data_IF_123432309421
#
_entry.id   IF_123432309421
#
_cell.length_a   1.000
_cell.length_b   1.000
_cell.length_c   1.000
_cell.angle_alpha   90.00
_cell.angle_beta   90.00
_cell.angle_gamma   90.00
#
_symmetry.space_group_name_H-M   'P 1'
#
loop_
_entity.id
_entity.type
_entity.pdbx_description
1 polymer ?
#
# COMPACT_ATOMS: atom_id res chain seq x y z
N UNK A 1 -5.12 -12.95 -16.25
CA UNK A 1 -3.55 -13.24 -15.88
C UNK A 1 -2.97 -13.61 -14.84
N UNK A 2 -3.60 -13.02 -13.41
CA UNK A 2 -3.41 -13.57 -12.31
C UNK A 2 -4.22 -14.89 -12.43
N UNK A 3 -3.96 -15.83 -11.61
CA UNK A 3 -4.66 -16.83 -11.23
C UNK A 3 -4.25 -16.86 -9.73
N UNK A 4 -5.61 -17.81 -9.33
CA UNK A 4 -5.50 -17.69 -7.58
C UNK A 4 -4.74 -19.34 -7.69
N UNK A 5 -4.03 -19.15 -6.82
CA UNK A 5 -2.37 -19.98 -6.03
C UNK A 5 -2.96 -20.46 -4.57
N UNK A 6 -4.12 -19.99 -4.04
CA UNK A 6 -4.49 -20.84 -2.75
C UNK A 6 -4.22 -19.94 -1.96
N UNK A 7 -3.44 -20.76 -0.84
CA UNK A 7 -3.23 -19.70 0.54
C UNK A 7 -2.50 -18.41 0.35
N UNK A 8 -1.71 -18.75 -0.99
CA UNK A 8 -0.72 -17.19 -1.49
C UNK A 8 -1.45 -16.01 -1.92
N UNK A 9 -2.94 -16.35 -2.43
CA UNK A 9 -3.70 -15.73 -2.94
C UNK A 9 -3.62 -15.88 -4.69
N UNK A 10 -3.48 -14.53 -5.32
CA UNK A 10 -3.60 -14.40 -6.48
C UNK A 10 -1.82 -13.92 -6.98
N UNK A 11 -1.26 -14.74 -8.05
CA UNK A 11 0.19 -15.04 -8.66
C UNK A 11 -0.21 -14.76 -10.25
N UNK A 12 1.53 -14.80 -10.58
CA UNK A 12 1.47 -15.53 -12.04
C UNK A 12 1.89 -16.77 -12.16
N UNK A 13 1.50 -18.06 -13.08
CA UNK A 13 1.76 -18.78 -13.63
C UNK A 13 2.22 -19.25 -15.26
N UNK A 14 2.86 -19.94 -15.05
CA UNK A 14 3.82 -20.19 -16.36
C UNK A 14 3.05 -20.87 -17.11
N UNK A 15 2.34 -20.36 -18.60
CA UNK A 15 1.73 -21.24 -19.14
C UNK A 15 2.82 -21.62 -20.44
N UNK A 16 4.20 -21.79 -20.53
CA UNK A 16 5.17 -22.42 -20.94
C UNK A 16 6.28 -22.96 -20.33
N UNK A 17 7.67 -23.80 -20.73
CA UNK A 17 8.30 -23.81 -20.08
C UNK A 17 9.35 -22.91 -20.15
N UNK A 18 9.39 -22.33 -18.83
CA UNK A 18 10.38 -20.85 -18.71
C UNK A 18 11.67 -21.88 -18.00
N UNK A 19 12.93 -21.16 -18.54
CA UNK A 19 14.17 -21.43 -18.77
C UNK A 19 15.01 -21.01 -17.29
N UNK A 20 15.94 -21.13 -16.69
CA UNK A 20 16.95 -20.00 -15.97
C UNK A 20 17.25 -19.57 -16.53
N UNK A 21 17.29 -18.07 -15.93
CA UNK A 21 17.82 -16.42 -16.30
C UNK A 21 17.06 -16.26 -17.25
N UNK A 22 15.55 -16.82 -17.86
CA UNK A 22 14.55 -15.85 -18.59
C UNK A 22 14.15 -15.02 -18.73
N UNK A 23 14.27 -13.92 -18.70
CA UNK A 23 13.40 -12.36 -18.64
C UNK A 23 11.66 -13.27 -18.90
N UNK A 24 11.21 -12.99 -17.89
CA UNK A 24 9.92 -12.93 -18.12
C UNK A 24 8.75 -11.91 -18.33
N UNK A 25 9.33 -10.83 -17.91
CA UNK A 25 8.59 -9.95 -17.76
C UNK A 25 9.71 -8.41 -17.54
N UNK A 26 8.50 -7.58 -18.28
CA UNK A 26 9.47 -6.12 -17.85
C UNK A 26 8.53 -5.42 -17.55
N UNK A 27 8.52 -4.49 -16.51
CA UNK A 27 8.27 -3.68 -16.41
C UNK A 27 8.09 -2.04 -16.83
N UNK A 28 7.19 -1.11 -17.57
CA UNK A 28 8.14 0.09 -17.75
C UNK A 28 8.14 1.07 -16.79
N UNK A 29 9.01 1.77 -16.93
CA UNK A 29 9.16 2.59 -15.57
C UNK A 29 7.78 3.78 -15.55
N UNK A 30 7.29 4.16 -16.35
CA UNK A 30 5.86 4.87 -16.50
C UNK A 30 4.79 4.47 -15.60
N UNK A 31 4.75 2.63 -15.82
CA UNK A 31 3.66 2.32 -14.84
C UNK A 31 4.33 2.07 -13.88
N UNK A 32 5.59 2.03 -12.92
CA UNK A 32 6.27 2.31 -11.44
C UNK A 32 5.32 3.15 -10.66
N UNK A 33 4.76 3.34 -9.79
CA UNK A 33 3.88 4.22 -8.74
C UNK A 33 4.90 4.54 -7.99
N UNK A 34 6.08 5.26 -7.87
CA UNK A 34 6.55 6.55 -7.16
C UNK A 34 5.67 6.95 -6.19
N UNK A 35 6.50 7.36 -4.99
CA UNK A 35 5.73 8.72 -4.52
C UNK A 35 5.53 10.05 -4.72
N UNK A 36 6.62 10.04 -5.52
CA UNK A 36 6.82 11.79 -6.66
C UNK A 36 5.28 11.39 -7.53
N UNK A 37 5.26 10.67 -8.44
CA UNK A 37 4.70 10.25 -9.25
C UNK A 37 3.00 10.23 -8.47
N UNK A 38 2.83 9.74 -7.34
CA UNK A 38 1.42 9.67 -6.57
C UNK A 38 1.34 11.15 -5.93
N UNK A 39 2.44 11.85 -5.45
CA UNK A 39 1.93 13.21 -5.33
C UNK A 39 1.69 14.24 -6.15
N UNK A 40 2.26 14.09 -7.35
CA UNK A 40 1.91 14.74 -8.82
C UNK A 40 0.48 14.09 -8.90
N UNK A 41 -0.10 13.15 -9.10
CA UNK A 41 -1.60 12.93 -9.57
C UNK A 41 -2.01 12.88 -8.41
N UNK A 42 -1.86 13.57 -7.19
CA UNK A 42 -2.55 13.62 -6.36
C UNK A 42 -3.97 15.03 -6.34
N UNK A 43 -5.52 14.71 -6.00
CA UNK A 43 -5.88 15.80 -5.64
C UNK A 43 -5.57 16.92 -4.74
N UNK A 44 -4.35 16.69 -3.67
CA UNK A 44 -4.37 17.23 -2.08
C UNK A 44 -3.07 17.46 -2.40
N UNK A 45 -2.11 17.70 -4.09
CA UNK A 45 -0.72 17.27 -3.97
C UNK A 45 -0.51 18.80 -3.16
N UNK A 46 -1.10 19.88 -3.28
CA UNK A 46 -0.29 21.28 -2.74
C UNK A 46 -0.18 20.75 -0.67
N UNK A 47 -1.43 20.14 -0.29
CA UNK A 47 -1.37 20.22 0.80
C UNK A 47 -0.37 19.05 1.76
N UNK A 48 -0.49 18.36 0.90
CA UNK A 48 0.90 16.51 0.83
C UNK A 48 2.10 17.67 1.02
N UNK A 49 2.60 18.56 -0.41
CA UNK A 49 3.74 19.31 -0.08
C UNK A 49 4.25 20.16 0.99
N UNK A 50 3.43 20.84 1.24
CA UNK A 50 3.40 21.71 2.73
C UNK A 50 3.39 20.81 3.99
N UNK A 51 3.24 19.67 4.04
CA UNK A 51 3.02 18.99 5.29
C UNK A 51 3.92 18.21 5.57
N UNK A 52 5.21 18.04 4.41
CA UNK A 52 6.38 17.48 5.17
C UNK A 52 6.33 16.05 5.29
N UNK A 53 5.00 15.27 4.44
CA UNK A 53 5.11 14.13 5.31
C UNK A 53 6.02 12.95 4.32
N UNK A 54 6.32 11.86 5.52
CA UNK A 54 7.36 10.81 4.62
C UNK A 54 6.79 10.59 3.21
N UNK A 55 7.99 9.88 2.57
CA UNK A 55 7.12 9.53 1.08
C UNK A 55 6.36 8.23 0.74
N UNK A 56 6.21 7.35 2.22
CA UNK A 56 5.70 6.35 2.36
C UNK A 56 4.35 6.96 3.07
N UNK A 57 4.01 7.77 3.40
CA UNK A 57 2.86 8.76 4.03
C UNK A 57 2.40 9.16 3.06
N UNK A 58 2.76 9.93 2.14
CA UNK A 58 2.27 9.99 0.40
C UNK A 58 1.83 9.24 -0.41
N UNK A 59 2.13 8.07 -0.26
CA UNK A 59 1.94 6.78 -1.19
C UNK A 59 0.93 6.35 -0.48
N UNK A 60 0.45 6.12 0.74
CA UNK A 60 -0.68 5.77 1.47
C UNK A 60 -1.83 6.54 1.20
N UNK A 61 -1.72 7.78 0.91
CA UNK A 61 -2.70 9.04 1.26
C UNK A 61 -3.50 8.81 -0.27
N UNK A 62 -2.26 8.98 -1.36
CA UNK A 62 -2.43 8.51 -2.77
C UNK A 62 -2.97 7.94 -2.90
N UNK A 63 -2.70 6.47 -2.46
CA UNK A 63 -3.35 5.40 -2.47
C UNK A 63 -5.24 5.12 -2.27
N UNK A 64 -4.99 5.59 -1.00
CA UNK A 64 -6.27 5.85 -0.72
C UNK A 64 -7.47 6.85 -1.26
N UNK A 65 -6.73 7.80 -1.83
CA UNK A 65 -7.75 9.08 -3.13
C UNK A 65 -7.89 8.30 -3.91
N UNK A 66 -6.72 7.62 -4.61
CA UNK A 66 -7.29 6.75 -5.89
C UNK A 66 -8.54 5.40 -5.63
N UNK A 67 -8.36 4.88 -4.71
CA UNK A 67 -9.05 3.62 -4.29
C UNK A 67 -10.52 4.47 -4.74
N UNK A 68 -10.48 5.42 -3.69
CA UNK A 68 -11.99 6.05 -3.07
C UNK A 68 -12.30 6.56 -4.98
N UNK A 69 -11.24 6.93 -5.65
CA UNK A 69 -11.54 7.45 -7.71
C UNK A 69 -12.26 6.50 -8.19
N UNK A 70 -10.87 5.39 -8.03
CA UNK A 70 -11.58 4.28 -8.41
C UNK A 70 -13.19 3.77 -8.01
N UNK A 71 -13.45 4.03 -7.49
CA UNK A 71 -14.97 2.89 -7.07
C UNK A 71 -16.01 4.13 -7.37
N UNK A 72 -15.58 5.73 -7.41
CA UNK A 72 -16.27 6.56 -8.01
C UNK A 72 -16.54 6.82 -9.89
N UNK A 73 -15.46 5.84 -10.23
CA UNK A 73 -15.55 5.65 -11.50
C UNK A 73 -14.79 7.14 -12.42
N UNK A 74 -13.81 7.92 -10.93
CA UNK A 74 -12.92 8.67 -11.87
C UNK A 74 -11.93 8.76 -12.46
N UNK A 75 -11.08 9.25 -13.58
CA UNK A 75 -10.15 8.85 -13.89
C UNK A 75 -8.87 8.67 -12.95
N UNK A 76 -7.84 7.66 -12.91
CA UNK A 76 -6.88 7.26 -12.59
C UNK A 76 -5.88 6.94 -12.94
N UNK A 77 -4.68 7.11 -13.25
CA UNK A 77 -3.59 6.38 -14.17
C UNK A 77 -2.96 4.87 -13.53
N UNK A 78 -3.61 4.70 -12.31
CA UNK A 78 -3.52 3.33 -11.50
C UNK A 78 -4.52 2.82 -11.29
N UNK A 79 -5.65 2.97 -11.80
CA UNK A 79 -7.11 2.58 -11.28
C UNK A 79 -6.71 0.99 -11.76
N UNK A 80 -6.35 0.16 -12.75
CA UNK A 80 -6.01 -1.30 -12.60
C UNK A 80 -5.11 -1.85 -12.15
N UNK A 81 -4.30 -1.14 -11.42
CA UNK A 81 -3.80 -1.53 -10.55
C UNK A 81 -4.53 -1.45 -8.49
N UNK A 82 -4.91 -0.46 -8.98
CA UNK A 82 -5.36 -0.70 -7.60
C UNK A 82 -6.64 -1.51 -7.72
N UNK A 83 -7.35 -1.82 -8.67
CA UNK A 83 -8.54 -2.89 -8.75
C UNK A 83 -7.81 -4.06 -8.31
N UNK A 84 -6.81 -4.37 -8.61
CA UNK A 84 -6.46 -5.97 -8.40
C UNK A 84 -5.19 -5.97 -7.22
N UNK A 85 -5.51 -4.97 -6.33
CA UNK A 85 -4.83 -5.15 -4.93
C UNK A 85 -5.70 -5.51 -4.11
N UNK A 86 -4.85 -6.26 -2.87
CA UNK A 86 -6.01 -7.14 -1.84
C UNK A 86 -6.38 -6.10 -1.47
N UNK A 87 -8.12 -6.57 -1.05
CA UNK A 87 -8.53 -5.67 -0.16
C UNK A 87 -8.60 -5.62 1.13
N UNK A 88 -7.63 -6.59 1.74
CA UNK A 88 -7.10 -6.29 3.41
C UNK A 88 -5.57 -7.48 3.26
N UNK A 89 -5.03 -6.76 3.79
CA UNK A 89 -3.09 -7.21 3.99
C UNK A 89 -3.45 -7.96 4.81
N UNK A 90 -3.00 -9.51 4.79
CA UNK A 90 -3.21 -10.27 6.13
C UNK A 90 -1.86 -9.88 6.78
N UNK A 91 -1.74 -8.49 7.78
CA UNK A 91 -0.17 -8.52 8.14
C UNK A 91 -0.38 -8.07 9.73
N UNK A 92 0.56 -7.96 10.63
CA UNK A 92 0.38 -7.59 11.84
C UNK A 92 -0.34 -6.11 12.43
N UNK A 93 -0.71 -5.58 11.40
CA UNK A 93 -1.22 -4.14 11.76
C UNK A 93 -3.30 -4.39 12.04
N UNK A 94 -3.20 -5.78 11.78
CA UNK A 94 -4.75 -6.41 11.66
C UNK A 94 -4.96 -6.95 13.01
N UNK A 95 -3.84 -7.25 13.86
CA UNK A 95 -3.69 -8.10 15.04
C UNK A 95 -3.90 -7.01 16.15
N UNK A 96 -5.07 -7.23 17.19
CA UNK A 96 -4.96 -6.63 18.37
C UNK A 96 -4.02 -6.79 19.10
N UNK A 97 -3.74 -5.68 20.60
CA UNK A 97 -2.76 -5.39 21.28
C UNK A 97 -2.73 -6.64 21.71
N UNK A 98 -3.21 -7.33 22.34
CA UNK A 98 -3.48 -8.36 23.21
C UNK A 98 -3.04 -9.77 22.78
N UNK A 99 -3.41 -9.68 20.97
CA UNK A 99 -2.73 -11.03 20.46
C UNK A 99 -1.45 -11.01 20.31
N UNK A 100 -0.58 -9.59 19.88
CA UNK A 100 1.02 -9.64 19.95
C UNK A 100 1.64 -9.94 21.00
N UNK A 101 0.95 -9.42 22.31
CA UNK A 101 1.55 -9.75 23.38
C UNK A 101 1.29 -11.00 24.10
N UNK A 102 0.86 -11.90 23.59
CA UNK A 102 0.01 -12.96 24.14
C UNK A 102 1.04 -14.17 23.00
N UNK A 103 0.55 -13.99 21.75
CA UNK A 103 1.31 -15.33 20.63
C UNK A 103 2.48 -14.86 20.32
N UNK A 104 3.42 -13.35 20.38
CA UNK A 104 4.67 -13.27 20.15
C UNK A 104 5.23 -13.38 21.57
N UNK A 105 4.70 -13.60 22.82
CA UNK A 105 5.58 -12.87 23.60
C UNK A 105 6.82 -14.12 23.92
N UNK A 106 8.28 -13.14 23.90
CA UNK A 106 9.27 -13.65 24.01
C UNK A 106 10.22 -14.21 22.40
N UNK A 107 9.48 -13.78 21.51
CA UNK A 107 10.04 -14.25 20.30
C UNK A 107 10.54 -13.05 19.93
N UNK A 108 11.67 -13.22 19.09
CA UNK A 108 12.26 -11.94 18.19
C UNK A 108 11.24 -10.77 17.38
N UNK A 109 10.33 -11.76 17.22
CA UNK A 109 9.51 -10.81 16.40
C UNK A 109 7.99 -9.79 16.96
N UNK A 110 8.12 -10.10 18.44
CA UNK A 110 6.99 -9.30 19.74
C UNK A 110 7.79 -7.59 19.22
N UNK A 111 8.90 -7.77 19.58
CA UNK A 111 9.45 -6.30 19.58
C UNK A 111 9.54 -5.40 17.88
N UNK A 112 9.37 -6.49 16.96
CA UNK A 112 9.10 -5.81 16.05
C UNK A 112 8.08 -5.68 15.16
N UNK A 113 6.89 -6.03 15.73
CA UNK A 113 5.23 -6.17 15.90
C UNK A 113 5.16 -4.88 16.55
N UNK A 114 5.27 -4.32 17.80
CA UNK A 114 5.15 -2.98 18.38
C UNK A 114 5.85 -1.80 17.65
N UNK A 115 6.92 -2.04 17.05
CA UNK A 115 7.45 -1.14 16.16
C UNK A 115 6.46 -0.62 15.22
N UNK A 116 6.11 -1.97 14.35
CA UNK A 116 5.20 -1.71 13.61
C UNK A 116 3.90 -0.83 13.75
N UNK A 117 3.35 -1.35 14.64
CA UNK A 117 2.25 -1.15 15.48
C UNK A 117 2.48 0.76 15.46
N UNK A 118 3.48 0.52 15.97
CA UNK A 118 3.71 2.18 16.66
C UNK A 118 3.97 3.12 15.74
N UNK A 119 4.46 2.53 14.42
CA UNK A 119 4.71 3.47 13.38
C UNK A 119 3.41 3.41 12.36
N UNK A 120 2.72 2.46 12.46
CA UNK A 120 2.05 2.75 11.29
C UNK A 120 0.57 3.99 12.55
N UNK A 121 0.42 3.95 14.13
CA UNK A 121 -0.26 4.85 14.39
C UNK A 121 0.26 6.10 14.46
N UNK A 122 1.60 6.59 14.56
CA UNK A 122 2.49 7.84 14.12
C UNK A 122 2.01 8.05 12.82
N UNK A 123 2.33 7.61 11.64
CA UNK A 123 1.82 7.97 10.49
C UNK A 123 0.34 8.56 10.28
N UNK A 124 -0.19 7.64 10.87
CA UNK A 124 -1.73 8.16 11.11
C UNK A 124 -1.74 9.64 11.60
N UNK A 125 -1.20 10.02 12.40
CA UNK A 125 -1.95 11.32 13.08
C UNK A 125 -0.91 12.21 12.24
N UNK A 126 -0.15 11.72 11.40
CA UNK A 126 0.58 12.72 10.61
C UNK A 126 -0.75 13.13 9.46
N UNK A 127 -0.96 11.97 9.32
CA UNK A 127 -1.64 12.12 8.10
C UNK A 127 -3.00 12.84 8.29
N UNK A 128 -3.53 12.59 9.47
CA UNK A 128 -5.47 12.99 9.53
C UNK A 128 -5.10 14.50 9.38
N UNK A 129 -4.22 15.07 9.89
CA UNK A 129 -4.57 17.08 9.73
C UNK A 129 -4.51 17.23 8.81
N UNK A 130 -3.95 16.83 7.82
CA UNK A 130 -3.55 17.23 6.12
C UNK A 130 -5.18 16.34 5.66
N UNK A 131 -5.64 15.66 5.78
CA UNK A 131 -7.08 15.09 4.98
C UNK A 131 -8.20 15.49 5.48
N UNK A 132 -8.16 15.98 6.98
CA UNK A 132 -9.61 17.07 7.65
C UNK A 132 -9.21 18.21 6.99
N UNK A 133 -8.03 19.03 6.74
CA UNK A 133 -8.61 20.31 6.11
C UNK A 133 -8.41 20.51 4.29
N UNK A 134 -8.59 18.83 3.68
CA UNK A 134 -8.57 18.74 2.15
C UNK A 134 -10.58 18.84 2.52
N UNK A 135 -11.14 18.00 3.23
CA UNK A 135 -12.88 17.99 3.30
C UNK A 135 -13.22 19.32 3.83
N UNK A 136 -13.10 20.17 4.70
CA UNK A 136 -13.39 21.75 4.79
C UNK A 136 -13.21 22.93 4.30
#
# INVERSE_FOLDING_TARGET
FLQDCGQAGRGLVAHTRVRQCETVLQVPESLILTPSAGLSASAIADRLESAELPAWSVLAVFLAESKYRTENSEYCKWSEYIKILPPSPETILQWRQEEVDTLLKGTSAEKAAHEILSAADRSWREIVPVVDRAVA
#
